data_IF_053346357999
#
_entry.id   IF_053346357999
#
_cell.length_a   1.000
_cell.length_b   1.000
_cell.length_c   1.000
_cell.angle_alpha   90.00
_cell.angle_beta   90.00
_cell.angle_gamma   90.00
#
_symmetry.space_group_name_H-M   'P 1'
#
loop_
_entity.id
_entity.type
_entity.pdbx_description
1 polymer ?
#
# COMPACT_ATOMS: atom_id res chain seq x y z
N UNK A 1 -9.55 -40.03 -24.54
CA UNK A 1 -8.22 -39.04 -24.27
C UNK A 1 -7.64 -38.61 -25.66
N UNK A 2 -7.93 -37.07 -25.13
CA UNK A 2 -7.77 -35.80 -26.36
C UNK A 2 -8.46 -34.82 -26.19
N UNK A 3 -9.38 -34.68 -25.32
CA UNK A 3 -10.37 -33.41 -25.64
C UNK A 3 -10.10 -32.21 -24.48
N UNK A 4 -9.32 -32.59 -23.61
CA UNK A 4 -8.83 -31.75 -22.01
C UNK A 4 -7.63 -30.78 -22.86
N UNK A 5 -6.92 -30.91 -23.45
CA UNK A 5 -5.98 -29.61 -23.98
C UNK A 5 -6.37 -28.54 -24.83
N UNK A 6 -7.36 -28.52 -25.48
CA UNK A 6 -7.53 -27.80 -26.46
C UNK A 6 -8.78 -26.41 -25.43
N UNK A 7 -9.22 -27.11 -24.70
CA UNK A 7 -9.84 -26.20 -24.06
C UNK A 7 -9.72 -25.19 -22.97
N UNK A 8 -8.11 -25.61 -22.05
CA UNK A 8 -7.53 -24.76 -21.54
C UNK A 8 -6.58 -23.94 -22.04
N UNK A 9 -6.41 -24.31 -23.59
CA UNK A 9 -5.35 -23.31 -24.29
C UNK A 9 -6.07 -22.20 -25.16
N UNK A 10 -7.16 -22.38 -25.47
CA UNK A 10 -8.06 -21.59 -26.03
C UNK A 10 -8.41 -19.90 -25.17
N UNK A 11 -8.92 -20.46 -23.32
CA UNK A 11 -9.09 -19.56 -22.83
C UNK A 11 -7.93 -18.56 -21.68
N UNK A 12 -6.80 -19.42 -22.53
CA UNK A 12 -5.32 -18.04 -22.00
C UNK A 12 -5.14 -17.26 -23.46
N UNK A 13 -5.53 -16.79 -24.35
CA UNK A 13 -5.84 -15.72 -25.07
C UNK A 13 -5.96 -14.68 -24.81
N UNK A 14 -7.09 -14.98 -23.60
CA UNK A 14 -7.45 -13.22 -23.30
C UNK A 14 -6.90 -12.78 -21.60
N UNK A 15 -6.16 -13.51 -21.14
CA UNK A 15 -5.39 -12.90 -19.95
C UNK A 15 -4.41 -13.34 -20.09
N UNK A 16 -3.26 -12.32 -19.94
CA UNK A 16 -1.69 -12.52 -19.99
C UNK A 16 -1.59 -13.16 -18.60
N UNK A 17 -2.10 -14.14 -17.42
CA UNK A 17 -1.46 -14.70 -16.46
C UNK A 17 -1.08 -15.77 -16.47
N UNK A 18 -0.08 -16.10 -15.50
CA UNK A 18 0.67 -17.70 -15.41
C UNK A 18 0.83 -17.82 -13.79
N UNK A 19 0.15 -19.21 -13.99
CA UNK A 19 0.55 -20.09 -12.27
C UNK A 19 2.21 -20.38 -12.47
N UNK A 20 3.00 -20.46 -11.77
CA UNK A 20 3.68 -20.84 -11.65
C UNK A 20 4.27 -21.21 -10.25
N UNK A 21 4.54 -22.77 -9.71
CA UNK A 21 5.27 -23.09 -8.49
C UNK A 21 6.24 -22.68 -7.72
N UNK A 22 6.29 -21.99 -6.89
CA UNK A 22 7.12 -21.69 -5.78
C UNK A 22 7.46 -22.25 -4.79
N UNK A 23 8.68 -23.61 -4.91
CA UNK A 23 8.78 -24.37 -3.43
C UNK A 23 7.57 -25.37 -3.49
N UNK A 24 7.33 -26.15 -2.71
CA UNK A 24 6.90 -26.83 -2.03
C UNK A 24 5.36 -26.89 -1.65
N UNK A 25 4.48 -25.36 -1.14
CA UNK A 25 3.94 -25.25 -0.68
C UNK A 25 3.49 -23.58 -0.84
N UNK A 26 3.40 -23.18 -2.42
CA UNK A 26 2.92 -21.97 -3.17
C UNK A 26 3.27 -21.62 -4.18
N UNK A 27 2.13 -21.52 -4.96
CA UNK A 27 2.09 -20.73 -6.01
C UNK A 27 1.89 -19.53 -6.07
N UNK A 28 2.67 -19.06 -7.36
CA UNK A 28 2.46 -17.79 -8.20
C UNK A 28 1.53 -17.29 -8.54
N UNK A 29 0.62 -16.79 -8.81
CA UNK A 29 -0.25 -15.98 -9.83
C UNK A 29 0.30 -14.82 -10.49
N UNK A 30 0.95 -15.00 -11.69
CA UNK A 30 1.60 -13.70 -12.28
C UNK A 30 1.13 -13.23 -13.73
N UNK A 31 0.70 -11.97 -13.39
CA UNK A 31 0.06 -10.95 -14.54
C UNK A 31 1.29 -10.48 -15.29
N UNK A 32 0.73 -9.69 -15.92
CA UNK A 32 1.91 -8.89 -17.08
C UNK A 32 2.37 -8.25 -15.87
N UNK A 33 3.96 -8.48 -16.53
CA UNK A 33 5.18 -7.79 -15.61
C UNK A 33 5.28 -6.13 -15.36
N UNK A 34 4.09 -5.62 -15.75
CA UNK A 34 4.27 -4.12 -15.52
C UNK A 34 3.61 -3.43 -14.12
N UNK A 35 4.09 -2.18 -13.61
CA UNK A 35 3.54 -1.32 -12.41
C UNK A 35 2.07 -0.87 -13.44
N UNK A 36 1.28 -1.40 -13.00
CA UNK A 36 -0.10 -0.65 -13.58
C UNK A 36 -1.32 -0.73 -13.01
N UNK A 37 -2.19 0.38 -12.05
CA UNK A 37 -2.98 0.00 -11.55
C UNK A 37 -4.50 -0.98 -11.84
N UNK A 38 -4.34 -1.25 -13.00
CA UNK A 38 -5.46 -2.28 -13.32
C UNK A 38 -5.27 -3.48 -13.16
N UNK A 39 -3.77 -3.82 -13.24
CA UNK A 39 -2.68 -4.99 -13.33
C UNK A 39 -2.99 -5.62 -11.24
N UNK A 40 -2.65 -4.12 -11.00
CA UNK A 40 -2.88 -4.07 -9.30
C UNK A 40 -4.24 -4.48 -8.85
N UNK A 41 -5.23 -3.81 -9.34
CA UNK A 41 -6.53 -3.89 -9.23
C UNK A 41 -7.11 -5.33 -9.20
N UNK A 42 -6.51 -6.04 -10.52
CA UNK A 42 -7.03 -7.93 -10.38
C UNK A 42 -6.41 -8.87 -9.81
N UNK A 43 -4.82 -8.14 -9.09
CA UNK A 43 -3.93 -8.75 -7.99
C UNK A 43 -4.65 -8.98 -6.89
N UNK A 44 -5.39 -7.84 -6.53
CA UNK A 44 -5.84 -7.51 -4.83
C UNK A 44 -7.28 -8.10 -5.29
N UNK A 45 -8.12 -8.28 -6.17
CA UNK A 45 -9.82 -8.85 -6.63
C UNK A 45 -9.05 -10.24 -6.26
N UNK A 46 -8.11 -10.80 -6.79
CA UNK A 46 -7.95 -12.36 -6.98
C UNK A 46 -7.87 -12.75 -5.20
N UNK A 47 -6.68 -11.81 -4.23
CA UNK A 47 -6.61 -11.46 -2.76
C UNK A 47 -7.71 -11.25 -2.56
N UNK A 48 -8.50 -10.65 -2.62
CA UNK A 48 -9.81 -10.42 -1.45
C UNK A 48 -11.18 -11.70 -2.02
N UNK A 49 -10.90 -12.17 -3.24
CA UNK A 49 -11.92 -12.98 -3.52
C UNK A 49 -11.40 -14.73 -2.49
N UNK A 50 -9.91 -15.20 -2.72
CA UNK A 50 -9.60 -15.67 -2.13
C UNK A 50 -9.37 -16.16 -0.81
N UNK A 51 -9.43 -14.89 0.28
CA UNK A 51 -9.94 -14.50 1.58
C UNK A 51 -10.85 -15.00 1.95
N UNK A 52 -11.91 -14.27 1.07
CA UNK A 52 -13.32 -14.60 1.33
C UNK A 52 -13.92 -15.81 1.16
N UNK A 53 -13.44 -16.23 0.65
CA UNK A 53 -13.12 -17.93 0.00
C UNK A 53 -13.25 -18.96 1.49
N UNK A 54 -12.31 -18.34 2.51
CA UNK A 54 -11.95 -19.07 3.42
C UNK A 54 -11.81 -20.45 3.68
N UNK A 55 -10.73 -20.55 2.74
CA UNK A 55 -10.56 -22.48 2.48
C UNK A 55 -9.32 -22.36 3.75
N UNK A 56 -9.63 -23.69 4.80
CA UNK A 56 -8.40 -23.68 5.94
C UNK A 56 -7.50 -24.51 4.82
N UNK A 57 -7.24 -24.69 3.70
CA UNK A 57 -5.72 -25.03 3.14
C UNK A 57 -4.96 -24.34 2.57
N UNK A 58 -5.87 -22.48 2.62
CA UNK A 58 -4.85 -21.29 2.40
C UNK A 58 -4.52 -21.25 3.54
N UNK A 59 -3.00 -20.99 3.86
CA UNK A 59 -2.00 -20.49 4.94
C UNK A 59 -1.72 -18.91 4.97
N UNK A 60 -1.93 -18.55 3.94
CA UNK A 60 -1.15 -17.24 2.96
C UNK A 60 -1.53 -17.10 2.00
N UNK A 61 -2.19 -15.41 1.71
CA UNK A 61 -1.74 -14.92 0.57
C UNK A 61 -1.65 -13.63 0.60
N UNK A 62 -0.65 -13.49 -0.31
CA UNK A 62 0.16 -12.06 -0.61
C UNK A 62 0.63 -11.15 -1.49
N UNK A 63 -0.24 -10.47 -1.41
CA UNK A 63 -0.44 -9.90 -3.20
C UNK A 63 0.59 -8.36 -2.99
N UNK A 64 1.24 -8.03 -4.02
CA UNK A 64 1.92 -7.52 -4.37
C UNK A 64 1.88 -6.96 -5.94
N UNK A 65 2.63 -5.72 -6.33
CA UNK A 65 2.36 -5.40 -7.62
C UNK A 65 1.34 -5.42 -9.09
N UNK A 66 2.09 -7.08 -9.36
CA UNK A 66 1.71 -7.73 -10.16
C UNK A 66 1.48 -9.47 -10.15
N UNK A 67 1.52 -10.06 -9.21
CA UNK A 67 1.81 -11.08 -8.20
C UNK A 67 1.33 -11.52 -7.31
N UNK A 68 0.57 -12.16 -6.98
CA UNK A 68 -0.19 -12.99 -5.84
C UNK A 68 0.49 -13.89 -5.61
N UNK A 69 1.36 -14.49 -4.38
CA UNK A 69 1.65 -15.31 -4.12
C UNK A 69 0.76 -15.96 -2.77
N UNK A 70 0.44 -17.33 -3.05
CA UNK A 70 -0.61 -18.03 -2.64
C UNK A 70 0.09 -19.10 -1.69
N UNK A 71 0.14 -19.48 -0.54
CA UNK A 71 0.62 -20.13 0.53
C UNK A 71 -0.64 -21.20 0.71
N UNK A 72 -0.39 -22.63 0.54
CA UNK A 72 -1.62 -23.85 1.07
C UNK A 72 -0.80 -24.62 1.83
N UNK A 73 -1.26 -25.70 2.24
CA UNK A 73 -0.98 -26.55 3.51
C UNK A 73 -0.82 -28.03 2.27
N UNK A 74 -0.14 -28.32 2.24
CA UNK A 74 0.25 -29.72 1.32
C UNK A 74 -0.12 -30.96 1.86
N UNK A 75 -0.63 -31.04 3.13
CA UNK A 75 -1.28 -31.63 4.05
C UNK A 75 -2.74 -32.05 3.88
N UNK A 76 -3.43 -30.90 3.46
CA UNK A 76 -5.15 -30.65 3.06
C UNK A 76 -5.65 -30.56 1.89
N UNK A 77 -4.32 -30.30 0.68
CA UNK A 77 -4.58 -30.40 -0.94
C UNK A 77 -3.84 -30.91 -1.99
N UNK A 78 -3.74 -31.27 -2.54
CA UNK A 78 -2.63 -31.81 -3.32
C UNK A 78 -2.26 -30.08 -4.00
N UNK A 79 -0.94 -30.54 -4.88
CA UNK A 79 -0.56 -29.08 -5.64
C UNK A 79 -1.30 -29.00 -6.74
N UNK A 80 -1.50 -30.04 -7.22
CA UNK A 80 -2.70 -29.92 -8.79
C UNK A 80 -4.22 -29.67 -8.62
N UNK A 81 -4.52 -29.41 -7.32
CA UNK A 81 -5.71 -29.69 -7.06
C UNK A 81 -5.95 -27.81 -6.67
N UNK A 82 -4.63 -27.22 -6.24
CA UNK A 82 -5.04 -25.72 -6.06
C UNK A 82 -4.07 -25.21 -6.89
N UNK A 83 -4.25 -25.70 -8.38
CA UNK A 83 -3.80 -24.86 -9.55
C UNK A 83 -5.05 -24.88 -10.07
N UNK A 84 -5.43 -26.19 -10.72
CA UNK A 84 -6.92 -26.08 -10.96
C UNK A 84 -7.81 -25.23 -9.76
N UNK A 85 -7.73 -24.87 -8.53
CA UNK A 85 -8.90 -24.07 -8.47
C UNK A 85 -8.56 -22.85 -8.67
N UNK A 86 -7.04 -22.08 -8.13
CA UNK A 86 -6.83 -21.23 -8.91
C UNK A 86 -6.79 -20.33 -10.57
N UNK A 87 -7.18 -21.62 -11.56
CA UNK A 87 -7.36 -21.16 -12.55
C UNK A 87 -9.12 -20.89 -12.73
N UNK A 88 -9.43 -21.80 -11.54
CA UNK A 88 -10.67 -21.07 -12.02
C UNK A 88 -11.37 -20.48 -11.16
N UNK A 89 -11.22 -19.74 -10.25
CA UNK A 89 -11.07 -18.44 -9.73
C UNK A 89 -10.66 -17.19 -10.66
N UNK A 90 -9.75 -17.49 -11.81
CA UNK A 90 -9.44 -16.49 -12.14
C UNK A 90 -9.97 -16.14 -13.36
N UNK A 91 -11.04 -17.39 -14.08
CA UNK A 91 -12.12 -17.02 -14.98
C UNK A 91 -13.05 -16.50 -14.37
N UNK A 92 -13.25 -16.73 -13.19
CA UNK A 92 -14.73 -15.58 -12.35
C UNK A 92 -13.91 -14.47 -11.82
N UNK A 93 -12.71 -13.99 -12.05
CA UNK A 93 -12.46 -12.82 -11.27
C UNK A 93 -12.79 -11.84 -12.41
N UNK A 94 -12.80 -12.56 -14.38
CA UNK A 94 -13.47 -11.40 -15.42
C UNK A 94 -14.75 -10.80 -15.09
N UNK A 95 -15.51 -11.22 -13.98
CA UNK A 95 -17.07 -11.21 -14.24
C UNK A 95 -17.02 -10.15 -12.95
N UNK A 96 -16.46 -9.51 -11.97
CA UNK A 96 -16.78 -9.15 -10.69
C UNK A 96 -15.83 -7.68 -10.75
N UNK A 97 -16.49 -6.67 -10.88
CA UNK A 97 -15.87 -5.34 -11.20
C UNK A 97 -15.99 -4.33 -10.27
N UNK A 98 -14.45 -4.00 -9.66
CA UNK A 98 -14.13 -2.87 -9.00
C UNK A 98 -14.41 -3.02 -7.17
N UNK A 99 -13.25 -2.91 -6.55
CA UNK A 99 -13.20 -2.53 -5.17
C UNK A 99 -13.85 -0.98 -5.03
N UNK A 100 -14.30 -0.40 -3.85
CA UNK A 100 -13.98 1.19 -3.62
C UNK A 100 -12.64 1.24 -3.43
N UNK A 101 -11.97 2.55 -4.20
CA UNK A 101 -11.02 3.00 -3.74
C UNK A 101 -11.14 4.19 -3.26
N UNK A 102 -10.61 4.39 -1.90
CA UNK A 102 -10.46 5.54 -0.72
C UNK A 102 -9.30 6.70 -1.76
N UNK A 103 -9.86 8.09 -1.57
CA UNK A 103 -8.66 9.27 -1.38
C UNK A 103 -7.84 10.07 -0.28
N UNK A 104 -7.02 9.58 0.04
CA UNK A 104 -6.53 10.52 1.39
C UNK A 104 -5.52 11.97 0.74
N UNK A 105 -5.69 12.95 1.63
CA UNK A 105 -4.97 13.86 1.47
C UNK A 105 -4.19 13.90 2.58
N UNK A 106 -2.74 13.73 2.68
CA UNK A 106 -2.28 13.51 3.52
C UNK A 106 -0.91 14.71 3.63
N UNK A 107 -1.02 15.12 4.63
CA UNK A 107 -0.62 15.81 4.95
C UNK A 107 1.22 15.61 5.45
N UNK A 108 2.15 16.30 4.48
CA UNK A 108 3.59 16.56 4.79
C UNK A 108 4.25 17.79 5.09
N UNK A 109 5.30 17.90 5.57
CA UNK A 109 5.78 18.58 6.60
C UNK A 109 7.55 18.35 5.34
N UNK A 110 7.74 19.34 3.95
CA UNK A 110 9.06 18.81 3.08
C UNK A 110 10.60 19.44 3.74
N UNK A 111 11.29 18.91 3.75
CA UNK A 111 12.99 19.54 3.90
C UNK A 111 13.22 19.61 5.38
N UNK A 112 14.52 20.50 5.30
CA UNK A 112 15.14 20.16 6.78
C UNK A 112 15.15 18.97 7.72
N UNK A 113 15.62 18.98 8.68
CA UNK A 113 15.37 17.57 9.09
C UNK A 113 13.55 16.45 9.08
N UNK A 114 13.00 16.79 8.18
CA UNK A 114 11.89 16.02 8.48
C UNK A 114 11.93 15.71 6.80
N UNK A 115 13.04 15.85 5.93
CA UNK A 115 13.05 15.66 4.61
C UNK A 115 14.68 16.23 4.20
N UNK A 116 15.83 15.20 4.86
CA UNK A 116 16.74 15.56 4.82
C UNK A 116 17.72 15.27 3.12
N UNK A 117 17.07 14.66 2.35
CA UNK A 117 17.29 14.27 1.11
C UNK A 117 17.20 15.57 0.16
N UNK A 118 15.81 16.50 0.56
CA UNK A 118 15.28 16.82 -0.60
C UNK A 118 16.20 18.01 -0.74
N UNK A 119 17.15 18.77 -0.28
CA UNK A 119 18.01 19.94 -1.10
C UNK A 119 19.29 18.80 -2.18
N UNK A 120 19.25 17.50 -1.52
CA UNK A 120 20.36 17.11 -2.35
C UNK A 120 19.62 16.55 -3.38
N UNK A 121 18.14 16.01 -3.53
CA UNK A 121 17.63 15.84 -4.71
C UNK A 121 17.00 16.79 -5.31
N UNK A 122 16.97 17.84 -5.05
CA UNK A 122 16.83 19.19 -5.92
C UNK A 122 17.79 19.79 -6.25
N UNK A 123 19.14 19.54 -6.29
CA UNK A 123 20.27 19.40 -6.46
C UNK A 123 21.13 18.73 -8.03
N UNK A 124 20.54 17.53 -7.62
CA UNK A 124 20.80 16.57 -8.84
C UNK A 124 20.10 16.51 -9.99
N UNK A 125 18.62 17.31 -9.40
CA UNK A 125 17.51 16.89 -10.52
C UNK A 125 17.93 18.45 -11.62
N UNK A 126 18.39 19.47 -11.00
CA UNK A 126 18.59 20.74 -11.78
C UNK A 126 17.40 21.15 -11.05
N UNK A 127 16.75 20.92 -10.32
CA UNK A 127 15.55 22.22 -9.60
C UNK A 127 15.89 22.49 -8.72
N UNK A 128 15.19 23.66 -8.07
CA UNK A 128 14.70 24.31 -6.51
C UNK A 128 13.99 23.06 -5.89
N UNK A 129 14.22 23.06 -4.75
CA UNK A 129 13.15 22.45 -3.69
C UNK A 129 11.75 22.38 -3.67
N UNK A 130 11.26 23.47 -3.90
CA UNK A 130 10.04 24.31 -4.29
C UNK A 130 9.48 23.59 -5.41
N UNK A 131 10.24 23.34 -6.45
CA UNK A 131 9.93 22.26 -7.99
C UNK A 131 9.71 20.94 -7.40
N UNK A 132 10.80 20.70 -7.06
CA UNK A 132 10.56 19.11 -6.13
C UNK A 132 9.45 18.58 -5.45
N UNK A 133 9.16 19.85 -4.46
CA UNK A 133 7.68 19.57 -3.61
C UNK A 133 6.75 19.49 -4.64
N UNK A 134 6.65 20.84 -5.54
CA UNK A 134 5.58 20.78 -6.33
C UNK A 134 5.43 19.58 -7.26
N UNK A 135 6.22 19.22 -7.81
CA UNK A 135 6.08 17.74 -8.90
C UNK A 135 5.56 16.81 -7.60
N UNK A 136 6.11 16.30 -6.67
CA UNK A 136 5.98 15.58 -5.80
C UNK A 136 4.06 15.39 -5.21
N UNK A 137 4.08 16.87 -4.69
CA UNK A 137 2.96 16.86 -4.62
C UNK A 137 1.39 17.33 -5.40
N UNK A 138 1.84 17.45 -6.89
CA UNK A 138 0.97 17.51 -7.58
C UNK A 138 0.45 16.35 -8.71
N UNK A 139 0.43 15.37 -7.84
CA UNK A 139 -0.13 13.90 -8.10
C UNK A 139 -0.77 13.48 -7.51
N UNK A 140 -1.69 12.15 -8.16
CA UNK A 140 -2.12 11.12 -6.89
C UNK A 140 -1.75 10.16 -7.20
N UNK A 141 -1.23 9.24 -6.15
CA UNK A 141 -0.24 8.20 -6.22
C UNK A 141 -1.45 6.65 -6.23
N UNK A 142 -1.38 5.68 -6.94
CA UNK A 142 -1.98 4.23 -5.75
C UNK A 142 -1.32 4.02 -5.19
N UNK A 143 -1.62 3.34 -4.19
CA UNK A 143 -1.10 2.37 -3.92
C UNK A 143 -1.45 1.04 -3.75
N UNK A 144 -0.03 0.37 -4.25
CA UNK A 144 -0.04 -0.61 -4.77
C UNK A 144 0.03 -1.83 -4.07
N UNK A 145 1.00 -1.74 -3.01
CA UNK A 145 0.81 -2.83 -1.70
C UNK A 145 1.75 -1.95 -0.79
N UNK A 146 1.39 -3.16 0.12
CA UNK A 146 1.75 -3.11 1.86
C UNK A 146 3.08 -3.85 2.01
N UNK A 147 3.97 -3.65 2.63
CA UNK A 147 5.11 -4.57 2.80
C UNK A 147 6.48 -4.31 3.25
N UNK A 148 7.48 -4.66 3.82
CA UNK A 148 8.92 -4.73 4.12
C UNK A 148 8.99 -4.55 5.66
N UNK A 149 7.83 -3.19 6.00
CA UNK A 149 7.22 -3.50 7.07
C UNK A 149 5.57 -3.14 7.53
N UNK A 150 5.23 -3.36 8.71
CA UNK A 150 3.87 -3.08 8.71
C UNK A 150 3.27 -2.28 8.39
N UNK A 151 2.54 -2.02 6.84
CA UNK A 151 1.84 -1.03 6.54
C UNK A 151 2.79 0.31 5.93
N UNK A 152 3.81 -0.14 5.30
CA UNK A 152 4.76 0.34 4.23
C UNK A 152 4.10 1.00 3.32
N UNK A 153 3.75 2.01 2.62
CA UNK A 153 2.83 2.15 1.33
C UNK A 153 4.15 2.29 0.37
N UNK A 154 4.17 1.59 -0.56
CA UNK A 154 4.74 1.54 -1.74
C UNK A 154 3.19 2.32 -2.92
N UNK A 155 3.75 3.21 -3.00
CA UNK A 155 3.01 4.25 -3.98
C UNK A 155 3.49 4.22 -5.22
N UNK A 156 2.70 4.78 -6.19
CA UNK A 156 2.81 4.65 -7.78
C UNK A 156 4.37 5.80 -8.12
N UNK A 157 4.12 5.74 -9.46
CA UNK A 157 5.91 6.33 -9.77
C UNK A 157 5.39 8.00 -9.72
N UNK A 158 6.49 8.25 -9.35
CA UNK A 158 6.65 9.80 -9.61
C UNK A 158 7.21 10.23 -10.80
N UNK A 159 7.27 11.42 -10.96
CA UNK A 159 7.66 12.62 -12.34
C UNK A 159 9.30 11.82 -12.34
N UNK A 160 9.86 11.48 -13.74
CA UNK A 160 11.18 11.18 -14.29
C UNK A 160 12.28 12.29 -13.55
N UNK A 161 11.76 13.25 -13.41
CA UNK A 161 12.13 14.95 -13.01
C UNK A 161 12.85 14.72 -11.66
N UNK A 162 12.16 13.70 -10.69
CA UNK A 162 12.55 13.60 -9.54
C UNK A 162 12.40 12.39 -8.79
N UNK A 163 12.96 11.42 -10.11
CA UNK A 163 13.15 9.95 -9.57
C UNK A 163 14.90 9.78 -9.21
N UNK A 164 15.45 9.19 -8.34
CA UNK A 164 16.27 9.10 -7.71
C UNK A 164 16.57 7.95 -6.98
N UNK A 165 17.84 7.26 -7.34
CA UNK A 165 18.36 5.61 -6.65
C UNK A 165 18.28 5.63 -5.52
N UNK A 166 18.15 4.77 -4.62
CA UNK A 166 18.28 4.28 -3.21
C UNK A 166 19.94 4.73 -2.60
N UNK A 167 19.99 5.52 -1.37
CA UNK A 167 21.09 5.79 -0.85
C UNK A 167 21.89 4.26 -1.47
N UNK A 168 23.04 4.16 -1.61
CA UNK A 168 24.10 2.75 -1.61
C UNK A 168 24.22 2.37 -0.27
N UNK A 169 24.46 3.17 1.20
CA UNK A 169 24.10 2.53 2.51
C UNK A 169 23.08 4.04 2.93
N UNK A 170 22.10 2.43 3.42
CA UNK A 170 21.05 2.43 3.57
C UNK A 170 21.16 3.10 5.08
N UNK A 171 20.07 4.15 5.93
CA UNK A 171 20.26 4.82 6.68
C UNK A 171 19.54 3.30 8.29
N UNK A 172 20.43 3.59 9.51
CA UNK A 172 19.62 2.38 10.30
C UNK A 172 18.87 2.97 10.95
N UNK A 173 18.43 4.00 11.35
CA UNK A 173 16.65 4.52 11.42
C UNK A 173 16.75 5.53 10.49
N UNK A 174 15.60 4.89 9.94
CA UNK A 174 14.44 5.98 9.10
C UNK A 174 13.12 6.36 10.24
N UNK A 175 12.70 7.66 10.85
CA UNK A 175 11.72 7.83 11.42
C UNK A 175 10.09 7.13 11.01
N UNK A 176 9.35 6.83 11.76
CA UNK A 176 8.24 7.05 11.26
C UNK A 176 7.49 8.33 10.18
N UNK A 177 6.93 7.81 9.62
CA UNK A 177 6.18 8.97 9.20
C UNK A 177 6.90 9.52 8.20
N UNK A 178 8.33 9.14 7.76
CA UNK A 178 8.97 9.89 7.04
C UNK A 178 8.20 9.11 5.44
N UNK A 179 8.28 10.24 4.17
CA UNK A 179 8.11 10.35 2.93
C UNK A 179 9.24 9.83 2.23
N UNK A 180 9.31 9.27 1.57
CA UNK A 180 10.87 8.88 0.17
C UNK A 180 10.25 8.56 -1.07
N UNK A 181 11.44 8.80 -1.87
CA UNK A 181 12.15 8.60 -3.21
C UNK A 181 12.74 7.51 -3.40
N UNK A 182 12.76 6.43 -4.24
CA UNK A 182 13.34 5.56 -4.39
C UNK A 182 12.87 4.91 -5.84
N UNK A 183 14.18 4.79 -6.80
CA UNK A 183 13.79 4.63 -8.32
C UNK A 183 12.90 5.56 -8.59
N UNK A 184 11.41 4.85 -9.62
CA UNK A 184 10.78 5.93 -9.99
C UNK A 184 9.82 5.89 -8.79
N UNK A 185 9.87 5.13 -7.30
CA UNK A 185 8.83 5.15 -6.77
C UNK A 185 8.58 6.24 -5.68
N UNK A 186 7.62 6.72 -4.96
CA UNK A 186 7.27 7.16 -3.52
C UNK A 186 6.60 6.16 -2.64
N UNK A 187 6.86 6.46 -1.22
CA UNK A 187 6.36 5.66 -0.34
C UNK A 187 6.57 6.38 1.37
N UNK A 188 6.07 6.17 2.00
CA UNK A 188 5.98 5.76 3.59
C UNK A 188 6.16 4.83 4.31
N UNK A 189 6.91 5.49 5.31
CA UNK A 189 7.44 4.49 6.40
C UNK A 189 6.64 4.93 7.26
N UNK A 190 5.49 3.75 8.04
CA UNK A 190 5.00 3.84 9.04
C UNK A 190 5.29 3.66 10.52
N UNK A 191 6.03 3.21 10.80
CA UNK A 191 7.28 3.05 11.72
C UNK A 191 8.60 3.20 11.61
N UNK A 192 9.22 3.40 12.99
CA UNK A 192 11.01 3.56 12.43
C UNK A 192 11.31 2.32 12.16
N UNK A 193 12.23 2.30 10.54
CA UNK A 193 12.44 1.48 10.30
C UNK A 193 14.17 1.70 9.51
N UNK A 194 15.20 0.76 9.21
CA UNK A 194 16.23 0.80 8.44
C UNK A 194 15.67 1.36 6.97
N UNK A 195 16.52 1.86 6.24
CA UNK A 195 15.92 2.71 4.60
C UNK A 195 16.66 3.40 3.98
N UNK A 196 17.00 2.96 2.45
CA UNK A 196 17.56 3.93 1.88
C UNK A 196 16.87 4.26 0.81
N UNK A 197 15.74 4.76 0.86
CA UNK A 197 15.08 6.09 0.31
C UNK A 197 15.55 7.22 0.15
N UNK A 198 15.63 8.22 -0.81
CA UNK A 198 16.19 9.72 -0.22
C UNK A 198 14.43 10.49 0.27
N UNK A 199 14.61 10.85 1.54
CA UNK A 199 13.93 11.41 2.66
C UNK A 199 13.60 12.60 2.58
N UNK A 200 12.37 13.53 1.64
CA UNK A 200 12.07 14.10 1.16
C UNK A 200 10.38 15.13 1.80
N UNK A 201 10.52 14.53 3.00
CA UNK A 201 9.35 15.05 3.48
C UNK A 201 8.75 13.76 5.10
N UNK A 202 8.08 14.48 5.75
CA UNK A 202 7.53 13.63 6.98
C UNK A 202 6.17 13.84 7.29
N UNK A 203 5.19 13.40 7.09
CA UNK A 203 3.30 13.24 7.41
C UNK A 203 3.55 12.82 9.36
N UNK A 204 2.79 13.98 9.71
CA UNK A 204 1.91 14.09 11.21
C UNK A 204 1.18 12.52 11.47
N UNK A 205 0.83 11.51 10.28
CA UNK A 205 -0.04 11.04 10.07
C UNK A 205 0.21 9.86 10.83
N UNK A 206 -0.41 8.81 11.96
CA UNK A 206 -0.10 7.65 12.31
C UNK A 206 -0.44 6.64 11.34
N UNK A 207 0.25 5.95 10.30
CA UNK A 207 0.20 5.36 9.62
C UNK A 207 -0.65 3.89 9.87
N UNK A 208 0.37 3.53 10.91
CA UNK A 208 0.35 2.05 11.69
C UNK A 208 -0.24 2.20 13.13
N UNK A 209 -1.08 1.77 13.48
CA UNK A 209 -1.30 1.24 15.01
C UNK A 209 -2.07 -0.02 15.44
N UNK A 210 -1.37 -0.81 16.19
CA UNK A 210 -1.46 -1.91 16.67
C UNK A 210 -3.19 -2.23 17.42
N UNK A 211 -3.23 -0.97 18.17
CA UNK A 211 -4.38 -0.75 18.93
C UNK A 211 -5.51 -0.37 18.32
N UNK A 212 -5.57 -0.15 17.21
CA UNK A 212 -7.02 -0.05 16.14
C UNK A 212 -7.30 -1.23 16.20
N UNK A 213 -8.91 -1.10 15.78
CA UNK A 213 -9.96 -2.58 15.23
C UNK A 213 -9.05 -2.16 13.54
N UNK A 214 -8.47 -1.82 12.87
CA UNK A 214 -7.72 -1.44 11.59
C UNK A 214 -6.34 -1.32 12.11
N UNK A 215 -5.83 -1.94 11.96
CA UNK A 215 -4.06 -1.18 12.37
C UNK A 215 -3.21 -0.54 11.31
N UNK A 216 -3.43 -1.02 10.13
CA UNK A 216 -3.15 -0.03 8.72
C UNK A 216 -4.06 0.63 8.32
N UNK A 217 -3.72 1.92 8.18
CA UNK A 217 -5.26 3.15 8.27
C UNK A 217 -5.25 2.92 6.57
N UNK A 218 -4.63 2.76 5.44
CA UNK A 218 -4.16 2.84 4.03
C UNK A 218 -4.33 1.04 3.76
N UNK A 219 -5.13 0.94 2.15
CA UNK A 219 -5.24 -0.36 1.91
C UNK A 219 -4.83 -0.31 0.41
N UNK A 220 -4.20 -0.90 -0.11
CA UNK A 220 -3.66 -1.49 -1.79
C UNK A 220 -5.33 -0.76 -2.14
N UNK A 221 -4.97 -0.28 -3.57
CA UNK A 221 -5.94 0.20 -3.99
C UNK A 221 -6.65 1.49 -3.68
N UNK A 222 -6.08 2.37 -2.65
CA UNK A 222 -6.60 3.63 -2.14
C UNK A 222 -5.24 4.41 -3.21
N UNK A 223 -6.05 5.85 -2.82
CA UNK A 223 -5.25 7.15 -3.87
C UNK A 223 -4.63 7.60 -2.82
N UNK A 224 -3.64 8.17 -2.74
CA UNK A 224 -2.94 9.42 -1.74
C UNK A 224 -2.50 10.86 -2.59
N UNK A 225 -3.04 11.88 -2.17
CA UNK A 225 -2.72 13.04 -2.60
C UNK A 225 -1.62 13.89 -1.41
N UNK A 226 -0.48 13.89 -1.75
CA UNK A 226 0.56 14.49 -0.95
C UNK A 226 0.02 15.90 -0.59
N UNK A 227 -0.34 17.08 0.83
CA UNK A 227 -0.04 18.24 0.47
C UNK A 227 0.91 18.71 1.54
N UNK A 228 1.28 19.59 0.81
CA UNK A 228 2.61 20.29 1.63
C UNK A 228 1.63 21.12 2.71
N UNK A 229 2.28 21.35 4.04
CA UNK A 229 2.43 21.88 5.02
C UNK A 229 3.36 22.62 5.65
N UNK A 230 3.11 23.55 6.61
CA UNK A 230 4.15 24.17 7.57
C UNK A 230 4.46 23.44 8.59
N UNK A 231 5.59 24.15 9.38
CA UNK A 231 5.64 23.08 10.55
C UNK A 231 4.69 23.66 11.55
N UNK A 232 4.04 24.37 11.85
CA UNK A 232 2.96 24.88 12.79
C UNK A 232 2.15 23.94 12.64
N UNK A 233 1.45 23.72 11.43
CA UNK A 233 0.15 22.66 10.61
C UNK A 233 0.73 21.37 11.48
N UNK A 234 2.03 20.94 11.09
CA UNK A 234 2.81 19.60 11.07
C UNK A 234 2.79 19.17 13.38
N UNK A 235 2.82 20.49 13.98
CA UNK A 235 2.97 20.27 15.18
C UNK A 235 1.45 19.83 15.51
N UNK A 236 0.50 20.91 15.46
CA UNK A 236 -0.61 20.75 15.46
C UNK A 236 -1.30 19.16 15.84
N UNK A 237 -0.75 18.84 14.06
CA UNK A 237 -1.66 17.77 13.46
C UNK A 237 -0.89 16.22 14.89
N UNK A 238 0.53 17.02 14.94
CA UNK A 238 1.16 15.36 15.41
C UNK A 238 0.94 15.36 16.91
N UNK A 239 0.58 16.40 17.33
CA UNK A 239 -0.25 16.14 19.07
C UNK A 239 -1.08 15.63 19.22
N UNK A 240 -2.18 16.16 17.98
CA UNK A 240 -4.05 15.74 17.94
C UNK A 240 -3.63 13.94 17.69
N UNK A 241 -2.46 13.70 16.66
CA UNK A 241 -2.65 12.57 16.38
C UNK A 241 -2.08 11.97 17.51
N UNK A 242 -1.35 12.07 18.68
CA UNK A 242 -0.95 11.64 20.35
C UNK A 242 -2.69 10.77 20.33
N UNK A 243 -3.33 12.10 20.66
CA UNK A 243 -4.55 12.03 21.18
C UNK A 243 -5.69 11.41 20.49
N UNK A 244 -5.26 10.26 19.38
CA UNK A 244 -6.39 9.82 18.76
C UNK A 244 -7.03 10.09 17.49
N UNK A 245 -6.41 11.31 16.93
CA UNK A 245 -7.16 11.98 15.51
C UNK A 245 -6.89 11.56 14.48
N UNK A 246 -7.45 11.13 13.76
CA UNK A 246 -6.68 10.28 12.33
C UNK A 246 -7.25 11.12 11.31
N UNK A 247 -6.37 10.71 10.51
CA UNK A 247 -6.79 11.16 8.90
C UNK A 247 -8.18 10.52 8.23
N UNK A 248 -9.14 10.98 8.11
CA UNK A 248 -9.80 10.60 7.11
C UNK A 248 -9.77 10.65 5.50
N UNK A 249 -10.56 10.21 5.02
CA UNK A 249 -10.77 10.20 3.46
C UNK A 249 -11.57 10.67 3.09
N UNK A 250 -10.97 11.71 2.08
CA UNK A 250 -11.58 12.55 1.00
C UNK A 250 -12.97 11.92 0.60
N UNK A 251 -14.07 12.51 0.52
CA UNK A 251 -15.66 11.93 -0.59
C UNK A 251 -15.24 12.35 -1.65
N UNK A 252 -15.29 11.30 -2.70
CA UNK A 252 -14.69 11.61 -3.90
C UNK A 252 -15.15 12.29 -4.73
N UNK A 253 -15.03 13.13 -5.66
CA UNK A 253 -15.46 13.70 -6.73
C UNK A 253 -14.72 12.57 -7.65
N UNK A 254 -16.14 11.78 -8.15
CA UNK A 254 -15.80 11.02 -9.76
C UNK A 254 -14.47 11.50 -10.81
N UNK A 255 -14.19 10.46 -11.45
CA UNK A 255 -13.48 11.22 -12.37
C UNK A 255 -13.91 12.65 -13.68
N UNK A 256 -13.42 13.57 -13.46
CA UNK A 256 -13.09 14.19 -14.62
C UNK A 256 -12.51 14.97 -13.63
N UNK A 257 -11.26 15.73 -13.84
CA UNK A 257 -10.99 17.17 -14.23
C UNK A 257 -9.06 17.20 -14.34
N UNK A 258 -8.72 16.79 -15.81
CA UNK A 258 -7.31 17.60 -15.79
C UNK A 258 -7.49 18.86 -16.36
N UNK A 259 -7.36 19.72 -15.51
CA UNK A 259 -7.11 21.47 -16.02
C UNK A 259 -6.41 22.09 -14.63
N UNK A 260 -5.30 22.69 -14.84
CA UNK A 260 -4.36 23.07 -13.82
C UNK A 260 -4.97 24.09 -12.81
N UNK A 261 -4.23 24.16 -11.58
CA UNK A 261 -3.90 24.37 -10.76
C UNK A 261 -2.37 24.70 -10.24
N UNK A 262 -2.33 25.77 -10.30
CA UNK A 262 -0.80 26.80 -9.85
C UNK A 262 -1.10 26.77 -8.52
N UNK A 263 0.66 26.20 -7.98
CA UNK A 263 0.46 25.59 -6.68
C UNK A 263 0.81 27.25 -5.81
N UNK A 264 -0.63 26.93 -4.93
CA UNK A 264 -1.06 27.85 -3.61
C UNK A 264 -0.83 27.41 -2.24
N UNK A 265 -0.05 27.35 -1.41
CA UNK A 265 -0.66 26.86 0.18
C UNK A 265 -1.85 27.13 0.75
N UNK A 266 -2.42 26.17 0.76
CA UNK A 266 -3.87 25.92 0.97
C UNK A 266 -4.09 25.72 2.51
N UNK A 267 -4.60 26.95 3.22
CA UNK A 267 -4.41 26.37 4.52
C UNK A 267 -5.54 25.76 4.90
N UNK A 268 -5.25 25.12 5.98
CA UNK A 268 -5.97 23.62 5.50
C UNK A 268 -6.81 24.35 6.73
N UNK A 269 -8.41 24.07 6.48
CA UNK A 269 -9.06 24.57 7.02
C UNK A 269 -9.89 23.05 7.65
N UNK A 270 -9.79 22.52 9.14
CA UNK A 270 -10.72 21.30 9.15
C UNK A 270 -12.14 21.40 8.68
N UNK A 271 -12.79 20.68 7.99
CA UNK A 271 -14.24 20.93 8.01
C UNK A 271 -14.54 20.11 9.15
N UNK A 272 -15.27 20.96 10.23
CA UNK A 272 -16.17 20.69 11.96
C UNK A 272 -17.25 20.35 11.32
N UNK A 273 -18.34 19.23 12.14
CA UNK A 273 -19.21 19.19 11.34
C UNK A 273 -19.74 17.30 11.99
N UNK A 274 -20.52 17.28 12.36
CA UNK A 274 -21.63 17.67 13.83
C UNK A 274 -21.85 16.91 14.93
N UNK A 275 -22.38 17.32 15.99
CA UNK A 275 -23.05 16.61 16.57
C UNK A 275 -24.55 15.38 16.86
N UNK A 276 -24.40 14.18 17.48
CA UNK A 276 -25.14 13.56 17.62
C UNK A 276 -25.59 12.82 18.74
N UNK A 277 -26.66 12.59 19.59
CA UNK A 277 -26.44 12.19 21.44
C UNK A 277 -26.34 11.22 21.37
N UNK A 278 -26.07 11.13 22.75
CA UNK A 278 -26.27 9.99 24.20
C UNK A 278 -27.29 8.81 23.79
N UNK A 279 -26.85 7.61 24.23
CA UNK A 279 -27.64 6.35 24.36
C UNK A 279 -28.02 5.77 23.40
N UNK A 280 -26.71 4.54 23.74
CA UNK A 280 -27.47 3.08 24.00
C UNK A 280 -26.54 2.06 24.23
N UNK A 281 -26.97 1.58 25.49
CA UNK A 281 -25.57 1.09 26.34
C UNK A 281 -25.46 -0.60 26.02
N UNK A 282 -24.93 -1.36 25.73
CA UNK A 282 -24.62 -2.68 26.28
C UNK A 282 -24.26 -3.68 25.09
N UNK A 283 -23.22 -4.66 25.61
CA UNK A 283 -23.36 -6.00 25.43
C UNK A 283 -22.87 -6.50 24.02
N UNK A 284 -21.55 -7.28 23.74
CA UNK A 284 -21.42 -8.27 24.53
C UNK A 284 -19.54 -8.10 24.25
N UNK A 285 -18.88 -8.72 25.16
CA UNK A 285 -17.34 -9.48 24.66
C UNK A 285 -17.42 -10.65 23.86
N UNK A 286 -17.12 -10.55 22.94
CA UNK A 286 -15.78 -11.83 22.36
C UNK A 286 -15.03 -11.86 21.97
N UNK A 287 -13.82 -12.26 23.20
CA UNK A 287 -12.38 -12.54 22.64
C UNK A 287 -12.15 -13.41 21.09
N UNK A 288 -11.08 -12.65 20.83
CA UNK A 288 -10.26 -13.14 19.90
C UNK A 288 -8.91 -12.74 19.84
N UNK A 289 -8.25 -13.82 20.07
CA UNK A 289 -6.41 -13.89 20.37
C UNK A 289 -6.01 -14.01 18.68
N UNK A 290 -4.68 -13.72 18.65
CA UNK A 290 -3.60 -14.10 17.96
C UNK A 290 -3.69 -13.45 16.59
N UNK A 291 -2.66 -12.04 16.70
CA UNK A 291 -1.96 -11.95 15.53
C UNK A 291 -0.18 -11.65 16.14
N UNK A 292 0.25 -12.92 15.08
CA UNK A 292 1.72 -12.45 15.26
C UNK A 292 3.04 -12.13 16.26
N UNK A 293 3.17 -12.92 16.93
CA UNK A 293 4.53 -13.12 17.36
C UNK A 293 5.65 -14.27 16.00
N UNK A 294 6.62 -13.43 15.97
CA UNK A 294 7.75 -14.23 14.99
C UNK A 294 8.38 -14.59 15.95
N UNK A 295 8.56 -16.61 15.95
CA UNK A 295 9.15 -17.13 16.35
C UNK A 295 10.65 -16.83 16.27
N UNK A 296 11.32 -16.87 17.82
CA UNK A 296 12.68 -16.48 17.52
C UNK A 296 12.69 -18.30 18.20
N UNK A 297 13.55 -18.98 17.81
CA UNK A 297 14.12 -20.58 18.36
C UNK A 297 15.55 -19.93 18.54
N UNK A 298 15.99 -19.88 19.69
CA UNK A 298 17.32 -20.46 20.14
C UNK A 298 18.46 -20.94 19.20
N UNK A 299 19.34 -20.72 18.70
CA UNK A 299 20.67 -21.53 18.26
C UNK A 299 21.25 -22.48 19.29
N UNK A 300 20.81 -23.77 19.21
CA UNK A 300 21.64 -24.74 20.03
C UNK A 300 23.30 -24.53 19.42
N UNK A 301 24.39 -24.19 19.96
CA UNK A 301 25.05 -25.14 20.16
C UNK A 301 25.28 -26.26 20.82
N UNK A 302 25.90 -27.06 20.30
CA UNK A 302 26.78 -28.31 20.67
C UNK A 302 26.50 -29.76 20.06
#
# INVERSE_FOLDING_TARGET
MGMSKHIMEDQTKEQKCRLVPMGDSCWLIQFEQEISPEINIQVHAMAAALAQAKHRWIREIVPTYCTLAVYYDPMQIDAHDVECYLWAELALLNEKGSTMSLTWDVPVLYGGEWGPDLTSLALRSGLKTDEVIALHANRTYHLYMLGFVPGFCYLGKVPAKIAAPRHAKPRKAVPAGSVGIAGEQTGMYPIEAPGGWQIIGRTPVKLYDPRRETPVLMRPGDRVRFRPIDLATYQFLHQKSKSGWQLTPVEGTSNSDSTGHQGRLINYRPRYGASWPSGIRDARRRSHGHLFLASSQPAGRQ
#
